data_IF_695268098733
#
_entry.id   IF_695268098733
#
_cell.length_a   1.000
_cell.length_b   1.000
_cell.length_c   1.000
_cell.angle_alpha   90.00
_cell.angle_beta   90.00
_cell.angle_gamma   90.00
#
_symmetry.space_group_name_H-M   'P 1'
#
loop_
_entity.id
_entity.type
_entity.pdbx_description
1 polymer ?
#
# COMPACT_ATOMS: atom_id res chain seq x y z
N UNK A 1 3.72 -6.96 -31.25
CA UNK A 1 2.31 -6.55 -30.87
C UNK A 1 2.07 -6.37 -29.28
N UNK A 2 1.54 -5.26 -29.41
CA UNK A 2 0.80 -4.57 -28.28
C UNK A 2 -0.13 -5.21 -27.58
N UNK A 3 -0.07 -6.41 -27.03
CA UNK A 3 -1.03 -6.98 -26.55
C UNK A 3 -1.95 -6.42 -25.49
N UNK A 4 -3.05 -6.18 -25.43
CA UNK A 4 -3.74 -5.52 -24.19
C UNK A 4 -3.19 -6.31 -22.53
N UNK A 5 -2.98 -4.64 -21.81
CA UNK A 5 -2.62 -5.43 -20.30
C UNK A 5 -3.73 -5.38 -19.22
N UNK A 6 -4.37 -6.81 -18.50
CA UNK A 6 -5.54 -7.03 -18.16
C UNK A 6 -4.74 -6.79 -16.63
N UNK A 7 -5.81 -6.67 -15.63
CA UNK A 7 -6.09 -6.96 -14.51
C UNK A 7 -6.49 -8.43 -14.07
N UNK A 8 -6.21 -9.18 -13.08
CA UNK A 8 -6.54 -10.52 -12.95
C UNK A 8 -6.51 -10.62 -11.74
N UNK A 9 -5.90 -9.84 -10.79
CA UNK A 9 -6.03 -9.91 -9.12
C UNK A 9 -6.07 -8.25 -8.26
N UNK A 10 -6.93 -7.99 -7.69
CA UNK A 10 -6.78 -7.06 -6.88
C UNK A 10 -7.11 -7.14 -5.13
N UNK A 11 -6.45 -6.21 -4.56
CA UNK A 11 -6.36 -6.08 -3.08
C UNK A 11 -6.04 -5.04 -2.70
N UNK A 12 -6.92 -4.70 -1.48
CA UNK A 12 -6.87 -3.32 -0.75
C UNK A 12 -6.97 -3.68 0.92
N UNK A 13 -6.51 -2.85 1.39
CA UNK A 13 -6.69 -2.21 2.88
C UNK A 13 -5.99 -0.56 3.09
N UNK A 14 -7.76 -0.45 3.96
CA UNK A 14 -7.97 1.36 4.20
C UNK A 14 -8.50 1.25 5.14
N UNK A 15 -8.45 2.92 5.98
CA UNK A 15 -9.40 3.17 7.19
C UNK A 15 -11.23 2.71 6.67
N UNK A 16 -11.58 2.13 5.17
CA UNK A 16 -13.14 1.88 5.43
C UNK A 16 -13.01 0.58 4.98
N UNK A 17 -11.92 -0.59 5.21
CA UNK A 17 -12.08 -1.90 5.20
C UNK A 17 -11.29 -2.79 5.09
N UNK A 18 -10.93 -4.29 5.35
CA UNK A 18 -9.75 -4.65 4.99
C UNK A 18 -10.51 -5.74 4.06
N UNK A 19 -9.91 -5.80 2.40
CA UNK A 19 -10.12 -6.73 1.61
C UNK A 19 -11.19 -5.67 0.60
N UNK A 20 -11.75 -6.09 -0.54
CA UNK A 20 -12.23 -5.64 -1.40
C UNK A 20 -13.94 -5.96 -1.20
N UNK A 21 -14.59 -6.33 -0.72
CA UNK A 21 -15.52 -6.92 -0.08
C UNK A 21 -15.83 -5.54 1.10
N UNK A 22 -15.25 -5.98 2.03
CA UNK A 22 -15.23 -4.74 3.48
C UNK A 22 -15.13 -3.18 2.61
N UNK A 23 -14.39 -3.05 1.50
CA UNK A 23 -14.39 -1.40 1.21
C UNK A 23 -15.50 -1.37 0.45
N UNK A 24 -16.24 -2.24 -0.76
CA UNK A 24 -16.95 -2.02 -1.67
C UNK A 24 -18.61 -2.06 -1.02
N UNK A 25 -18.96 -2.77 0.38
CA UNK A 25 -19.77 -2.37 1.37
C UNK A 25 -19.52 -0.54 1.82
N UNK A 26 -18.60 -0.38 2.10
CA UNK A 26 -18.15 0.97 3.06
C UNK A 26 -18.24 2.03 1.59
N UNK A 27 -17.85 1.85 0.65
CA UNK A 27 -18.51 2.52 -0.67
C UNK A 27 -19.73 3.10 -0.65
N UNK A 28 -20.41 1.65 -0.27
CA UNK A 28 -21.85 1.40 -1.34
C UNK A 28 -22.74 2.28 0.07
N UNK A 29 -22.44 2.22 1.17
CA UNK A 29 -23.15 2.65 2.23
C UNK A 29 -22.77 3.94 3.03
N UNK A 30 -21.57 4.90 1.73
CA UNK A 30 -20.88 6.17 2.04
C UNK A 30 -20.19 6.27 3.46
N UNK A 31 -20.06 5.15 4.27
CA UNK A 31 -18.84 5.19 5.41
C UNK A 31 -18.17 6.43 5.20
N UNK A 32 -17.61 6.97 5.68
CA UNK A 32 -16.22 7.68 5.89
C UNK A 32 -15.61 6.91 6.76
N UNK A 33 -13.87 7.01 6.52
CA UNK A 33 -13.10 6.05 7.63
C UNK A 33 -11.79 7.49 8.16
N UNK A 34 -12.42 8.77 7.68
CA UNK A 34 -11.93 9.66 8.47
C UNK A 34 -12.65 9.68 9.52
N UNK A 35 -11.60 10.09 10.45
CA UNK A 35 -12.11 10.24 12.43
C UNK A 35 -10.40 10.23 13.25
N UNK A 36 -10.94 9.98 14.33
CA UNK A 36 -9.82 9.92 15.31
C UNK A 36 -9.13 9.52 15.19
N UNK A 37 -7.57 9.28 15.69
CA UNK A 37 -6.48 8.76 15.72
C UNK A 37 -6.79 7.43 16.65
N UNK A 38 -6.55 6.48 16.87
CA UNK A 38 -6.29 5.61 17.91
C UNK A 38 -4.96 4.79 18.12
N UNK A 39 -4.19 4.69 16.95
CA UNK A 39 -3.35 4.04 17.19
C UNK A 39 -1.93 4.75 16.90
N UNK A 40 -1.92 5.90 16.29
CA UNK A 40 -0.65 6.95 16.05
C UNK A 40 -0.67 7.69 17.14
N UNK A 41 0.22 7.47 18.01
CA UNK A 41 0.68 8.42 19.33
C UNK A 41 1.34 9.68 18.28
N UNK A 42 0.80 11.04 18.66
CA UNK A 42 0.96 12.08 18.39
C UNK A 42 0.77 13.88 19.01
N UNK A 43 1.12 14.39 18.53
CA UNK A 43 0.19 15.64 19.67
C UNK A 43 -0.76 16.32 18.67
N UNK A 44 -1.22 15.70 17.61
CA UNK A 44 -1.83 16.21 16.99
C UNK A 44 -3.35 15.17 16.69
N UNK A 45 -3.53 14.32 17.54
CA UNK A 45 -4.82 13.98 17.74
C UNK A 45 -5.89 14.31 17.76
N UNK A 46 -5.86 15.60 17.67
CA UNK A 46 -7.10 16.10 17.07
C UNK A 46 -7.89 16.13 15.76
N UNK A 47 -6.61 16.48 14.57
CA UNK A 47 -6.94 16.18 13.87
C UNK A 47 -7.22 14.97 12.92
N UNK A 48 -8.55 14.38 12.25
CA UNK A 48 -8.71 14.01 11.72
C UNK A 48 -8.19 13.10 10.16
N UNK A 49 -8.14 11.56 10.64
CA UNK A 49 -6.94 10.74 9.70
C UNK A 49 -7.71 9.75 8.91
N UNK A 50 -7.68 8.83 8.01
CA UNK A 50 -7.73 7.80 7.55
C UNK A 50 -7.16 6.55 8.39
N UNK A 51 -7.30 6.34 9.67
CA UNK A 51 -6.06 5.59 9.93
C UNK A 51 -6.80 3.91 9.61
N UNK A 52 -6.26 2.86 9.35
CA UNK A 52 -6.59 1.51 9.07
C UNK A 52 -7.17 0.95 10.77
N UNK A 53 -8.21 0.84 11.27
CA UNK A 53 -8.72 0.15 12.19
C UNK A 53 -8.04 -1.07 12.84
N UNK A 54 -6.83 -1.27 12.98
CA UNK A 54 -6.26 -2.52 13.04
C UNK A 54 -4.47 -2.10 14.06
N UNK A 55 -4.66 -2.81 14.78
CA UNK A 55 -3.13 -2.38 15.67
C UNK A 55 -1.96 -3.08 14.88
N UNK A 56 -0.79 -2.75 14.65
CA UNK A 56 0.35 -3.44 14.00
C UNK A 56 0.40 -4.90 14.42
N UNK A 57 -0.29 -5.12 16.24
CA UNK A 57 -0.02 -6.41 16.57
C UNK A 57 -1.17 -7.47 15.43
N UNK A 58 -2.52 -6.81 16.02
CA UNK A 58 -3.51 -7.45 14.59
C UNK A 58 -2.93 -7.59 13.23
N UNK A 59 -2.74 -6.45 12.88
CA UNK A 59 -1.86 -6.95 11.56
C UNK A 59 -0.99 -7.84 11.60
N UNK A 60 -0.14 -7.86 12.65
CA UNK A 60 0.79 -9.28 12.24
C UNK A 60 0.13 -10.50 12.51
N UNK A 61 -0.82 -10.52 13.11
CA UNK A 61 -1.44 -11.84 13.73
C UNK A 61 -2.19 -12.25 12.44
N UNK A 62 -2.91 -11.30 11.51
CA UNK A 62 -3.40 -11.53 10.23
C UNK A 62 -2.95 -11.96 9.37
N UNK A 63 -1.46 -11.99 9.07
CA UNK A 63 -0.79 -12.82 8.23
C UNK A 63 0.18 -13.69 8.79
N UNK A 64 0.55 -13.68 10.30
CA UNK A 64 1.20 -14.62 10.51
C UNK A 64 2.04 -14.46 11.13
N UNK A 65 2.96 -13.10 11.27
CA UNK A 65 4.06 -13.03 11.12
C UNK A 65 4.07 -12.34 13.25
N UNK A 66 5.82 -12.92 13.52
CA UNK A 66 5.35 -13.32 15.27
C UNK A 66 5.86 -11.79 15.47
N UNK A 67 5.13 -11.63 16.81
CA UNK A 67 4.37 -10.53 17.30
C UNK A 67 6.14 -9.66 17.96
N UNK A 68 6.98 -10.43 18.21
CA UNK A 68 8.08 -10.09 18.40
C UNK A 68 9.41 -9.52 17.28
N UNK A 69 8.81 -9.87 16.04
CA UNK A 69 9.45 -9.56 14.92
C UNK A 69 9.27 -7.63 14.38
N UNK A 70 10.05 -7.00 14.86
CA UNK A 70 9.48 -5.73 14.48
C UNK A 70 9.56 -5.66 12.40
N UNK A 71 8.20 -4.64 12.19
CA UNK A 71 8.33 -4.65 10.75
C UNK A 71 7.35 -2.91 10.65
N UNK A 72 7.95 -2.78 9.71
CA UNK A 72 7.22 -1.50 9.64
C UNK A 72 6.23 -1.51 8.93
N UNK A 73 5.22 -0.64 9.59
CA UNK A 73 3.52 -0.97 9.72
C UNK A 73 3.20 -0.23 7.62
N UNK A 74 3.92 0.34 6.81
CA UNK A 74 3.97 0.09 5.72
C UNK A 74 3.78 -1.14 5.14
N UNK A 75 4.56 -2.11 5.54
CA UNK A 75 5.14 -3.27 4.87
C UNK A 75 4.04 -4.29 5.35
N UNK A 76 3.26 -4.19 6.94
CA UNK A 76 2.14 -4.94 7.17
C UNK A 76 0.91 -5.08 6.15
N UNK A 77 0.99 -3.46 6.31
CA UNK A 77 -0.21 -3.10 5.49
C UNK A 77 -0.26 -3.56 3.74
N UNK A 78 1.14 -3.36 3.28
CA UNK A 78 1.55 -4.09 1.90
C UNK A 78 1.36 -5.73 1.73
N UNK A 79 1.68 -6.25 2.67
CA UNK A 79 1.36 -8.02 2.37
C UNK A 79 0.11 -7.82 2.51
N UNK A 80 -1.14 -7.74 3.55
CA UNK A 80 -1.78 -7.94 3.47
C UNK A 80 -2.88 -7.53 1.76
N UNK A 81 -2.82 -6.59 1.32
CA UNK A 81 -3.19 -5.88 0.01
C UNK A 81 -2.09 -6.99 -1.17
N UNK A 82 -1.33 -6.92 -0.75
CA UNK A 82 -0.55 -7.86 -2.12
C UNK A 82 -1.26 -9.54 -1.64
N UNK A 83 -1.55 -9.91 -0.98
CA UNK A 83 -1.93 -11.35 -0.88
C UNK A 83 -3.20 -11.22 -1.12
N UNK A 84 -4.35 -10.81 -0.94
CA UNK A 84 -5.43 -10.46 -1.17
C UNK A 84 -5.38 -10.50 -3.15
N UNK A 85 -4.60 -9.76 -3.74
CA UNK A 85 -4.68 -9.61 -5.16
C UNK A 85 -3.65 -10.70 -5.67
N UNK A 86 -2.64 -11.25 -5.36
CA UNK A 86 -2.28 -12.57 -5.35
C UNK A 86 -2.96 -14.21 -5.58
N UNK A 87 -3.80 -14.36 -4.26
CA UNK A 87 -4.78 -14.96 -4.08
C UNK A 87 -6.15 -15.22 -5.07
N UNK A 88 -6.92 -14.04 -5.62
CA UNK A 88 -7.27 -13.93 -6.51
C UNK A 88 -7.08 -14.01 -7.30
N UNK A 89 -5.82 -13.40 -7.85
CA UNK A 89 -5.28 -13.29 -9.45
C UNK A 89 -5.00 -15.24 -9.60
N UNK A 90 -4.98 -16.01 -8.66
CA UNK A 90 -3.88 -17.13 -8.76
C UNK A 90 -2.95 -17.69 -9.19
N UNK A 91 -1.79 -16.56 -8.69
CA UNK A 91 -0.65 -16.65 -9.08
C UNK A 91 0.52 -16.45 -7.85
N UNK A 92 1.80 -16.63 -8.08
CA UNK A 92 2.84 -17.02 -6.84
C UNK A 92 4.13 -16.28 -7.71
N UNK A 93 5.08 -15.97 -6.68
CA UNK A 93 5.80 -15.48 -7.25
C UNK A 93 6.90 -16.15 -7.97
N UNK A 94 7.77 -15.96 -8.97
CA UNK A 94 8.09 -16.75 -10.00
C UNK A 94 9.94 -15.58 -10.27
N UNK A 95 10.62 -16.29 -11.22
CA UNK A 95 11.55 -15.50 -11.95
C UNK A 95 11.27 -14.76 -13.08
N UNK A 96 10.08 -15.05 -13.17
CA UNK A 96 8.81 -14.07 -14.67
C UNK A 96 8.16 -13.53 -13.84
N UNK A 97 8.18 -13.15 -12.79
CA UNK A 97 6.65 -12.44 -11.82
C UNK A 97 7.85 -11.35 -11.51
N UNK A 98 6.99 -10.14 -11.01
CA UNK A 98 7.62 -8.73 -10.22
C UNK A 98 6.83 -8.37 -9.11
N UNK A 99 7.44 -7.66 -8.43
CA UNK A 99 6.80 -6.60 -7.49
C UNK A 99 7.19 -5.42 -7.43
N UNK A 100 6.42 -4.47 -7.89
CA UNK A 100 6.48 -2.89 -8.08
C UNK A 100 5.27 -2.23 -6.87
N UNK A 101 6.32 -1.77 -5.81
CA UNK A 101 5.71 -1.08 -4.79
C UNK A 101 5.98 0.80 -4.67
N UNK A 102 4.82 1.27 -4.76
CA UNK A 102 5.08 2.73 -4.22
C UNK A 102 4.57 2.82 -2.90
N UNK A 103 6.09 4.00 -2.78
CA UNK A 103 5.73 4.55 -1.09
C UNK A 103 6.59 5.48 -0.92
N UNK A 104 6.60 6.57 0.11
CA UNK A 104 7.30 7.45 -0.18
C UNK A 104 7.85 7.60 1.77
N UNK A 105 7.12 6.79 2.58
CA UNK A 105 6.85 6.89 4.30
C UNK A 105 7.80 5.64 4.48
N UNK A 106 8.15 4.44 3.32
CA UNK A 106 9.22 3.35 4.17
C UNK A 106 8.62 3.47 5.28
N UNK A 107 9.84 2.44 5.97
CA UNK A 107 9.66 2.17 7.49
C UNK A 107 10.33 3.46 8.65
N UNK A 108 9.46 4.21 7.82
CA UNK A 108 9.38 5.94 9.05
C UNK A 108 9.26 5.61 10.59
N UNK A 109 7.73 5.05 10.44
CA UNK A 109 7.32 4.44 11.90
C UNK A 109 8.38 3.92 12.46
N UNK A 110 9.04 3.23 12.24
CA UNK A 110 10.07 2.30 12.93
C UNK A 110 11.13 2.95 13.57
N UNK A 111 11.45 4.29 12.43
CA UNK A 111 12.57 5.18 12.45
C UNK A 111 12.04 6.09 14.04
N UNK A 112 11.11 6.67 13.70
CA UNK A 112 10.32 7.56 14.55
C UNK A 112 10.19 7.06 16.54
N UNK A 113 9.88 5.53 16.02
CA UNK A 113 9.96 4.71 17.54
C UNK A 113 11.36 4.52 18.29
N UNK A 114 12.30 4.09 17.00
CA UNK A 114 13.88 4.52 17.55
C UNK A 114 13.99 5.29 18.55
N UNK A 115 14.05 6.23 17.65
CA UNK A 115 14.50 7.88 17.73
C UNK A 115 13.55 8.67 18.98
N UNK A 116 12.63 8.21 19.39
CA UNK A 116 11.82 9.21 20.74
C UNK A 116 11.79 7.99 21.72
N UNK A 117 12.38 6.57 22.04
CA UNK A 117 11.91 5.44 22.83
C UNK A 117 13.81 5.16 23.01
N UNK A 118 14.82 5.50 22.35
CA UNK A 118 15.85 4.99 22.52
C UNK A 118 16.22 3.59 21.72
N UNK A 119 16.14 3.74 20.68
CA UNK A 119 15.63 2.12 20.39
C UNK A 119 17.04 1.14 19.84
N UNK A 120 17.22 0.36 19.33
CA UNK A 120 18.43 -0.33 18.44
C UNK A 120 18.71 0.23 16.85
N UNK A 121 19.71 1.47 17.11
CA UNK A 121 20.18 1.63 15.63
C UNK A 121 20.07 0.55 14.55
N UNK A 122 20.21 -0.87 14.78
CA UNK A 122 20.51 -1.36 13.59
C UNK A 122 18.89 -1.17 12.51
N UNK A 123 17.85 -0.87 13.68
CA UNK A 123 16.69 -0.91 12.78
C UNK A 123 16.48 0.09 11.89
N UNK A 124 17.36 1.17 11.46
CA UNK A 124 17.11 1.99 10.77
C UNK A 124 17.11 1.90 9.10
N UNK A 125 17.94 0.57 9.33
CA UNK A 125 18.27 -0.52 8.20
C UNK A 125 16.27 -0.65 7.48
N UNK A 126 15.34 -0.34 8.09
CA UNK A 126 13.96 -0.43 7.69
C UNK A 126 13.56 0.61 7.05
N UNK A 127 14.29 1.80 7.40
CA UNK A 127 14.06 3.03 6.98
C UNK A 127 13.71 3.43 5.87
N UNK A 128 14.30 2.83 4.84
CA UNK A 128 14.47 2.75 3.53
C UNK A 128 13.06 2.42 2.49
N UNK A 129 12.49 3.03 1.52
CA UNK A 129 11.06 2.86 0.95
C UNK A 129 11.54 1.25 0.09
N UNK A 130 12.92 0.95 -0.44
CA UNK A 130 13.31 -0.19 -0.67
C UNK A 130 13.35 -1.30 0.16
N UNK A 131 13.88 -1.16 1.29
CA UNK A 131 13.50 -1.83 2.52
C UNK A 131 11.46 -2.83 2.80
N UNK A 132 10.71 -2.19 2.95
CA UNK A 132 9.65 -2.25 2.80
C UNK A 132 9.23 -3.24 1.75
N UNK A 133 9.35 -2.73 0.48
CA UNK A 133 9.39 -3.71 -0.68
C UNK A 133 10.15 -5.30 -0.98
N UNK A 134 11.26 -5.13 -0.65
CA UNK A 134 12.18 -6.04 -0.07
C UNK A 134 11.13 -7.10 0.62
N UNK A 135 10.88 -6.54 1.91
CA UNK A 135 9.92 -7.32 3.02
C UNK A 135 8.92 -7.75 2.28
N UNK A 136 8.15 -7.13 1.64
CA UNK A 136 6.62 -7.19 0.94
C UNK A 136 7.43 -8.64 0.58
N UNK A 137 7.90 -8.66 -0.82
CA UNK A 137 8.84 -9.75 -2.14
C UNK A 137 9.02 -11.35 -0.99
N UNK A 138 9.79 -11.14 -0.05
CA UNK A 138 10.55 -11.99 0.75
C UNK A 138 9.48 -12.39 1.45
N UNK A 139 8.42 -12.14 1.87
CA UNK A 139 7.08 -12.72 2.51
C UNK A 139 6.40 -13.50 1.45
N UNK A 140 6.55 -13.09 0.07
CA UNK A 140 5.72 -14.16 -0.94
C UNK A 140 6.68 -15.53 -1.54
N UNK A 141 7.76 -15.10 -1.16
CA UNK A 141 9.09 -16.10 -1.41
C UNK A 141 9.33 -15.83 -3.05
N UNK A 142 9.68 -14.84 -3.15
CA UNK A 142 10.35 -13.99 -3.84
C UNK A 142 9.74 -14.06 -5.17
N UNK A 143 10.26 -13.22 -5.90
CA UNK A 143 9.77 -12.22 -7.71
C UNK A 143 11.63 -12.34 -8.07
N UNK A 144 11.64 -12.55 -9.60
CA UNK A 144 12.33 -12.24 -10.18
C UNK A 144 12.99 -10.52 -10.65
N UNK A 145 12.22 -9.85 -10.39
CA UNK A 145 12.30 -8.21 -10.04
C UNK A 145 11.30 -7.90 -8.94
N UNK A 146 11.85 -6.82 -8.31
CA UNK A 146 11.75 -6.37 -6.92
C UNK A 146 11.92 -4.85 -7.52
N UNK A 147 11.14 -3.90 -7.13
CA UNK A 147 11.34 -2.08 -7.09
C UNK A 147 10.69 -1.41 -6.50
N UNK A 148 11.42 -0.42 -6.35
CA UNK A 148 10.67 0.31 -5.35
C UNK A 148 10.44 1.88 -5.98
N UNK A 149 8.98 2.55 -6.12
CA UNK A 149 8.61 4.28 -6.63
C UNK A 149 8.61 4.48 -5.97
N UNK A 150 8.81 5.88 -5.76
CA UNK A 150 9.08 6.79 -4.58
C UNK A 150 9.00 8.46 -5.58
N UNK A 151 8.01 8.70 -6.09
CA UNK A 151 7.07 9.90 -6.14
C UNK A 151 6.04 10.50 -5.91
N UNK A 152 6.08 10.69 -4.57
CA UNK A 152 5.15 11.30 -4.21
C UNK A 152 3.83 10.69 -3.92
N UNK A 153 2.78 11.02 -4.22
CA UNK A 153 2.01 10.96 -4.26
C UNK A 153 1.03 10.06 -5.55
N UNK A 154 1.85 9.91 -6.34
CA UNK A 154 1.79 8.97 -7.92
C UNK A 154 2.60 8.21 -7.97
N UNK A 155 3.37 7.67 -6.85
CA UNK A 155 4.15 6.65 -6.59
C UNK A 155 3.64 5.28 -7.01
N UNK A 156 2.44 4.89 -6.62
CA UNK A 156 1.62 3.82 -6.90
C UNK A 156 1.34 3.86 -8.13
N UNK A 157 0.61 4.95 -8.99
CA UNK A 157 0.34 5.41 -10.37
C UNK A 157 1.41 4.89 -11.36
N UNK A 158 2.75 5.06 -10.93
CA UNK A 158 4.01 4.91 -11.57
C UNK A 158 4.50 3.68 -11.49
N UNK A 159 4.22 2.98 -10.22
CA UNK A 159 4.31 1.31 -10.39
C UNK A 159 3.38 0.32 -11.11
N UNK A 160 2.00 0.74 -11.63
CA UNK A 160 1.39 0.05 -12.40
C UNK A 160 2.08 0.52 -14.03
N UNK A 161 2.32 1.56 -13.91
CA UNK A 161 2.87 1.97 -15.34
C UNK A 161 3.56 1.58 -15.85
N UNK A 162 5.04 1.45 -14.83
CA UNK A 162 6.07 0.63 -14.90
C UNK A 162 5.80 -1.04 -14.93
N UNK A 163 4.69 -1.27 -14.42
CA UNK A 163 4.33 -2.76 -14.35
C UNK A 163 3.91 -3.43 -16.17
N UNK A 164 2.99 -2.18 -16.51
CA UNK A 164 2.51 -2.47 -17.90
C UNK A 164 3.58 -2.48 -19.15
N UNK A 165 4.67 -1.09 -19.05
CA UNK A 165 5.34 -1.44 -19.37
C UNK A 165 6.46 -2.44 -19.63
N UNK A 166 6.90 -3.33 -18.29
CA UNK A 166 7.61 -4.95 -18.33
C UNK A 166 6.78 -5.54 -19.21
N UNK A 167 5.47 -5.80 -18.75
CA UNK A 167 4.88 -6.98 -19.68
C UNK A 167 4.84 -6.38 -21.25
N UNK A 168 4.39 -5.40 -21.58
CA UNK A 168 4.89 -4.54 -23.23
C UNK A 168 6.13 -5.54 -23.61
N UNK A 169 7.26 -4.88 -22.96
CA UNK A 169 8.32 -5.39 -23.25
C UNK A 169 9.18 -6.68 -23.62
N UNK A 170 7.79 -7.71 -22.98
CA UNK A 170 8.56 -8.85 -22.58
C UNK A 170 9.19 -9.48 -21.28
N UNK A 171 9.42 -8.65 -20.81
CA UNK A 171 10.39 -8.28 -19.22
C UNK A 171 9.84 -9.70 -18.27
N UNK A 172 8.30 -9.39 -17.95
CA UNK A 172 7.73 -10.18 -16.91
C UNK A 172 6.29 -10.57 -17.42
N UNK A 173 6.35 -11.88 -16.87
CA UNK A 173 4.50 -12.30 -17.14
C UNK A 173 3.71 -12.05 -16.22
N UNK A 174 3.87 -11.80 -14.89
CA UNK A 174 3.08 -11.48 -14.15
C UNK A 174 3.51 -9.97 -13.42
N UNK A 175 2.90 -9.06 -12.54
CA UNK A 175 3.45 -8.16 -12.26
C UNK A 175 2.17 -7.62 -10.96
N UNK A 176 3.21 -7.28 -9.86
CA UNK A 176 1.81 -7.08 -8.98
C UNK A 176 2.33 -5.50 -8.24
N UNK A 177 1.70 -4.59 -8.53
CA UNK A 177 1.92 -3.39 -9.04
C UNK A 177 0.97 -2.59 -8.10
N UNK A 178 1.31 -1.93 -6.63
CA UNK A 178 0.49 -0.64 -6.59
C UNK A 178 1.21 0.03 -5.52
N UNK A 179 0.64 0.32 -4.33
CA UNK A 179 1.43 0.69 -3.47
C UNK A 179 0.71 0.80 -1.97
N UNK A 180 1.77 0.86 -0.85
CA UNK A 180 1.22 1.07 0.73
C UNK A 180 2.01 2.21 1.21
N UNK A 181 1.15 2.84 2.18
CA UNK A 181 1.64 3.72 3.19
C UNK A 181 1.20 4.13 4.13
N UNK A 182 2.09 4.01 5.38
CA UNK A 182 1.32 4.47 6.85
C UNK A 182 1.15 5.91 7.42
N UNK A 183 0.32 6.06 8.16
CA UNK A 183 0.28 7.28 8.92
C UNK A 183 2.15 7.30 9.76
N UNK A 184 2.56 8.57 9.70
CA UNK A 184 3.79 8.90 10.55
C UNK A 184 3.02 10.38 11.24
N UNK A 185 4.44 9.99 12.25
CA UNK A 185 4.58 11.92 13.02
C UNK A 185 4.99 12.44 11.98
N UNK A 186 5.87 12.22 11.32
CA UNK A 186 6.59 13.12 10.00
C UNK A 186 5.91 13.65 9.55
N UNK A 187 4.94 12.69 8.62
CA UNK A 187 3.62 13.57 7.63
C UNK A 187 3.03 14.50 8.39
N UNK A 188 2.30 13.99 9.03
CA UNK A 188 1.00 14.79 9.92
C UNK A 188 2.10 16.34 10.42
N UNK A 189 2.72 16.28 11.00
CA UNK A 189 3.62 17.47 11.60
C UNK A 189 4.02 18.44 10.35
N UNK A 190 4.67 17.74 8.95
CA UNK A 190 4.92 18.37 7.94
C UNK A 190 3.54 18.48 7.56
N UNK A 191 2.64 18.09 6.96
CA UNK A 191 1.41 18.66 6.29
C UNK A 191 0.73 19.55 7.42
N UNK A 192 0.65 19.64 8.66
CA UNK A 192 0.35 20.37 9.76
C UNK A 192 1.24 21.78 9.37
N UNK A 193 2.13 22.10 9.25
CA UNK A 193 3.05 23.21 9.17
C UNK A 193 3.14 23.91 8.04
N UNK A 194 2.81 23.00 7.01
CA UNK A 194 2.18 23.56 5.44
C UNK A 194 0.82 24.40 5.86
N UNK A 195 -0.03 24.04 6.61
CA UNK A 195 -1.55 24.71 7.04
C UNK A 195 -2.38 24.22 6.15
N UNK A 196 -2.03 22.96 5.90
CA UNK A 196 -3.53 22.39 4.61
C UNK A 196 -4.01 21.37 5.19
N UNK A 197 -3.95 20.78 6.19
CA UNK A 197 -4.83 19.85 7.03
C UNK A 197 -5.84 20.68 7.67
N UNK A 198 -6.98 19.66 7.11
CA UNK A 198 -8.33 20.37 7.68
C UNK A 198 -9.04 19.59 8.90
N UNK A 199 -9.57 20.54 10.37
CA UNK A 199 -9.90 19.82 11.22
C UNK A 199 -11.68 19.01 11.10
N UNK A 200 -12.01 19.44 9.83
CA UNK A 200 -13.30 18.66 9.47
C UNK A 200 -12.98 17.57 8.15
N UNK A 201 -13.61 16.78 7.72
CA UNK A 201 -13.46 16.22 6.80
C UNK A 201 -13.70 17.08 4.98
N UNK A 202 -12.82 16.58 4.94
CA UNK A 202 -11.99 17.15 3.22
C UNK A 202 -13.67 16.77 2.32
N UNK A 203 -12.99 18.09 1.41
CA UNK A 203 -14.35 18.91 0.98
C UNK A 203 -14.03 19.26 -0.71
N UNK A 204 -13.71 18.07 -1.13
CA UNK A 204 -13.02 18.35 -2.77
C UNK A 204 -13.71 19.65 -3.56
N UNK A 205 -13.29 20.53 -3.87
CA UNK A 205 -13.99 21.31 -5.27
C UNK A 205 -15.13 21.87 -4.16
N UNK A 206 -15.40 22.21 -3.06
CA UNK A 206 -16.47 22.89 -2.66
C UNK A 206 -15.74 24.36 -2.22
N UNK A 207 -16.95 25.27 -2.15
CA UNK A 207 -16.41 26.56 -1.76
C UNK A 207 -15.68 26.74 -0.03
N UNK A 208 -16.41 25.96 0.74
CA UNK A 208 -15.79 25.86 2.36
C UNK A 208 -14.88 25.09 2.58
N UNK A 209 -13.90 24.40 1.64
CA UNK A 209 -13.04 23.38 1.13
C UNK A 209 -11.66 24.66 2.22
N UNK A 210 -11.27 23.79 3.20
CA UNK A 210 -10.40 24.36 3.94
C UNK A 210 -8.85 23.56 4.09
N UNK A 211 -8.48 22.27 3.65
CA UNK A 211 -7.84 21.70 3.71
C UNK A 211 -7.93 19.84 3.30
N UNK A 212 -7.25 19.22 4.06
CA UNK A 212 -7.44 17.28 3.36
C UNK A 212 -7.24 17.13 4.32
N UNK A 213 -7.41 15.55 4.81
CA UNK A 213 -7.03 14.69 5.57
C UNK A 213 -5.90 13.48 5.23
N UNK A 214 -4.97 13.19 6.02
CA UNK A 214 -3.78 12.05 6.20
C UNK A 214 -4.81 10.80 5.82
N UNK A 215 -4.25 10.16 5.35
CA UNK A 215 -4.81 8.16 5.49
C UNK A 215 -3.68 7.21 5.44
N UNK A 216 -3.72 6.21 5.64
CA UNK A 216 -3.49 5.28 5.51
C UNK A 216 -3.61 4.05 4.64
N UNK A 217 -3.18 2.96 4.07
CA UNK A 217 -3.79 1.74 3.42
C UNK A 217 -2.67 1.74 2.26
N UNK A 218 -3.00 0.35 1.78
CA UNK A 218 -2.12 -0.37 0.82
C UNK A 218 -3.35 -0.58 -0.51
N UNK A 219 -2.93 -0.85 -2.00
CA UNK A 219 -3.53 -1.15 -2.57
C UNK A 219 -2.64 -1.56 -3.75
N UNK A 220 -2.90 -2.69 -3.78
CA UNK A 220 -2.44 -3.56 -5.21
C UNK A 220 -3.00 -4.28 -6.20
N UNK A 221 -2.67 -4.05 -7.51
CA UNK A 221 -3.10 -5.08 -8.84
C UNK A 221 -2.14 -5.80 -9.26
N UNK A 222 -2.54 -6.93 -9.24
CA UNK A 222 -1.60 -8.08 -10.50
C UNK A 222 -2.20 -7.79 -11.90
N UNK A 223 -1.22 -7.54 -12.84
CA UNK A 223 -1.36 -7.21 -14.10
C UNK A 223 -0.48 -8.26 -15.04
N UNK A 224 -1.08 -8.72 -16.02
CA UNK A 224 -1.09 -9.90 -17.06
C UNK A 224 -1.17 -9.06 -18.30
N UNK A 225 -0.06 -9.94 -19.50
CA UNK A 225 -0.93 -9.71 -20.74
C UNK A 225 -2.12 -10.23 -21.14
N UNK A 226 -2.95 -9.73 -21.56
CA UNK A 226 -4.26 -10.82 -22.14
C UNK A 226 -3.98 -12.46 -22.49
N UNK A 227 -3.09 -12.35 -23.77
CA UNK A 227 -2.57 -13.49 -23.71
C UNK A 227 -2.16 -14.68 -22.97
N UNK A 228 -1.66 -14.34 -21.92
CA UNK A 228 -0.86 -14.81 -20.87
C UNK A 228 -1.99 -14.98 -19.78
N UNK A 229 -2.55 -14.40 -19.60
CA UNK A 229 -4.18 -14.73 -18.22
C UNK A 229 -5.12 -15.09 -18.71
N UNK A 230 -5.62 -15.23 -20.39
CA UNK A 230 -5.95 -16.53 -21.20
C UNK A 230 -5.32 -17.96 -21.32
N UNK A 231 -4.46 -17.65 -21.38
CA UNK A 231 -3.50 -19.67 -21.53
C UNK A 231 -3.07 -20.05 -20.35
N UNK A 232 -3.24 -19.10 -18.81
CA UNK A 232 -3.42 -19.53 -17.67
C UNK A 232 -4.75 -20.05 -16.88
N UNK A 233 -5.81 -19.83 -17.96
CA UNK A 233 -7.54 -20.28 -17.72
C UNK A 233 -7.88 -18.23 -16.62
N UNK A 234 -6.94 -17.54 -16.63
CA UNK A 234 -7.39 -16.69 -16.07
C UNK A 234 -9.00 -15.74 -16.14
N UNK A 235 -9.37 -15.36 -15.58
CA UNK A 235 -10.50 -14.18 -15.79
C UNK A 235 -10.45 -12.69 -15.51
N UNK A 236 -10.10 -11.85 -16.47
CA UNK A 236 -9.59 -10.88 -16.31
C UNK A 236 -10.84 -9.79 -15.37
N UNK A 237 -10.39 -9.27 -14.39
CA UNK A 237 -11.52 -7.98 -13.95
C UNK A 237 -11.89 -7.08 -14.56
N UNK A 238 -10.34 -6.31 -15.49
CA UNK A 238 -10.64 -5.41 -16.23
C UNK A 238 -9.09 -5.24 -17.06
N UNK A 239 -9.46 -4.41 -17.62
CA UNK A 239 -8.25 -3.81 -18.87
C UNK A 239 -7.58 -2.61 -18.58
N UNK A 240 -6.22 -2.15 -18.64
CA UNK A 240 -5.87 -1.27 -18.00
C UNK A 240 -5.31 -0.19 -19.60
N UNK A 241 -5.76 0.39 -19.58
CA UNK A 241 -5.58 1.37 -21.36
C UNK A 241 -4.95 2.34 -20.77
#
# INVERSE_FOLDING_TARGET
>A
MSGRIVITGAGIISAIGVGKEETLRSLVARKSGVGRLRHLQTAHSDLPCGEVNMSDEELKNAIGVPADRIVPRTTLLGIIAVREAMEEAGVKGSDRAALISGTTVGGMDVTERCCLQGGDQSLFRLHDCGSCTDEIADFFGGFGLVTTISTACSSAANSIMLGADLIKSGRCDVIVAGGAECLTRYHLNGFNSLKILDSEPCRPFDATRNGLNLGEGAGFVVLESEEHALKRGAVPLGILD
#
